data_IF_254574222733
#
_entry.id   IF_254574222733
#
_cell.length_a   1.000
_cell.length_b   1.000
_cell.length_c   1.000
_cell.angle_alpha   90.00
_cell.angle_beta   90.00
_cell.angle_gamma   90.00
#
_symmetry.space_group_name_H-M   'P 1'
#
loop_
_entity.id
_entity.type
_entity.pdbx_description
1 polymer ?
#
# COMPACT_ATOMS: atom_id res chain seq x y z
N UNK A 1 -20.42 1.54 18.02
CA UNK A 1 -20.87 2.34 16.90
C UNK A 1 -20.82 3.35 16.67
N UNK A 2 -19.70 4.66 15.34
CA UNK A 2 -19.13 5.61 15.29
C UNK A 2 -19.53 5.75 13.79
N UNK A 3 -19.95 7.07 13.51
CA UNK A 3 -20.29 7.48 12.24
C UNK A 3 -18.82 8.43 11.80
N UNK A 4 -18.10 7.53 11.00
CA UNK A 4 -16.39 7.76 10.84
C UNK A 4 -16.54 8.47 8.99
N UNK A 5 -16.06 10.05 9.21
CA UNK A 5 -15.96 10.81 7.80
C UNK A 5 -14.53 10.37 7.16
N UNK A 6 -14.29 9.54 5.98
CA UNK A 6 -13.24 9.06 5.86
C UNK A 6 -12.84 9.82 4.52
N UNK A 7 -11.50 10.53 4.59
CA UNK A 7 -10.98 11.39 3.45
C UNK A 7 -9.78 10.56 3.28
N UNK A 8 -9.95 10.53 1.49
CA UNK A 8 -8.81 9.29 0.95
C UNK A 8 -8.58 9.34 -0.49
N UNK A 9 -8.18 8.63 -1.11
CA UNK A 9 -8.38 7.92 -2.68
C UNK A 9 -9.15 7.13 -3.04
N UNK A 10 -9.78 6.95 -4.07
CA UNK A 10 -10.73 6.13 -5.11
C UNK A 10 -9.72 5.73 -6.10
N UNK A 11 -9.06 6.86 -6.71
CA UNK A 11 -8.14 6.75 -7.92
C UNK A 11 -7.23 7.95 -7.98
N UNK A 12 -5.87 7.58 -8.72
CA UNK A 12 -5.93 6.33 -9.70
C UNK A 12 -5.06 5.30 -8.84
N UNK A 13 -5.87 3.76 -8.68
CA UNK A 13 -5.38 3.08 -8.13
C UNK A 13 -3.48 2.69 -7.69
N UNK A 14 -3.65 2.58 -6.49
CA UNK A 14 -2.68 2.77 -5.85
C UNK A 14 -2.78 1.89 -4.25
N UNK A 15 -1.29 1.74 -3.50
CA UNK A 15 -1.51 1.30 -1.88
C UNK A 15 -2.68 1.85 -1.15
N UNK A 16 -2.38 3.19 -1.44
CA UNK A 16 -3.35 4.32 -0.60
C UNK A 16 -4.59 4.06 -0.59
N UNK A 17 -4.93 3.10 -2.01
CA UNK A 17 -6.32 3.12 -2.69
C UNK A 17 -7.13 1.90 -1.90
N UNK A 18 -6.20 0.77 -2.52
CA UNK A 18 -6.49 -0.81 -1.47
C UNK A 18 -6.77 -0.36 -0.04
N UNK A 19 -6.25 -0.28 0.72
CA UNK A 19 -5.71 0.45 2.49
C UNK A 19 -7.30 0.92 2.51
N UNK A 20 -7.55 2.44 1.88
CA UNK A 20 -9.02 3.13 2.65
C UNK A 20 -9.88 1.71 1.93
N UNK A 21 -10.50 1.46 1.07
CA UNK A 21 -10.99 0.59 0.56
C UNK A 21 -11.82 -0.39 1.10
N UNK A 22 -10.39 -1.62 1.76
CA UNK A 22 -10.35 -2.58 2.92
C UNK A 22 -10.77 -1.85 4.25
N UNK A 23 -10.07 -1.00 4.10
CA UNK A 23 -10.23 -0.66 5.71
C UNK A 23 -11.52 -0.23 6.20
N UNK A 24 -12.44 0.43 4.75
CA UNK A 24 -13.88 1.01 5.08
C UNK A 24 -14.77 -0.04 5.32
N UNK A 25 -14.37 -0.68 3.86
CA UNK A 25 -15.11 -2.18 3.94
C UNK A 25 -15.54 -2.60 5.32
N UNK A 26 -14.32 -3.19 5.44
CA UNK A 26 -14.48 -3.83 7.07
C UNK A 26 -14.65 -2.86 8.17
N UNK A 27 -14.80 -1.78 8.35
CA UNK A 27 -15.47 -1.02 9.43
C UNK A 27 -17.26 -1.16 9.24
N UNK A 28 -17.41 -0.93 8.21
CA UNK A 28 -18.43 -1.12 7.59
C UNK A 28 -19.47 -2.41 8.13
N UNK A 29 -18.75 -3.62 7.54
CA UNK A 29 -19.12 -4.80 7.96
C UNK A 29 -19.17 -5.22 9.45
N UNK A 30 -18.87 -4.04 10.69
CA UNK A 30 -18.55 -4.11 11.67
C UNK A 30 -19.49 -2.94 12.11
N UNK A 31 -20.50 -2.39 11.49
CA UNK A 31 -21.85 -2.01 11.76
C UNK A 31 -21.46 -0.38 11.67
N UNK A 32 -19.85 0.47 11.24
CA UNK A 32 -19.83 1.47 11.63
C UNK A 32 -20.36 1.98 10.07
N UNK A 33 -21.05 3.67 10.81
CA UNK A 33 -21.24 4.40 9.43
C UNK A 33 -20.14 5.14 8.38
N UNK A 34 -20.07 4.49 7.67
CA UNK A 34 -19.00 5.63 6.59
C UNK A 34 -19.40 6.38 5.97
N UNK A 35 -19.01 7.62 5.69
CA UNK A 35 -19.07 8.74 4.02
C UNK A 35 -17.55 8.84 3.73
N UNK A 36 -17.53 8.25 2.56
CA UNK A 36 -16.38 8.24 1.89
C UNK A 36 -16.03 9.83 1.15
N UNK A 37 -14.97 10.41 1.68
CA UNK A 37 -14.77 11.57 0.83
C UNK A 37 -13.79 11.61 0.16
N UNK A 38 -13.36 12.30 -1.66
CA UNK A 38 -12.59 12.02 -2.22
C UNK A 38 -12.57 12.69 -3.44
N UNK A 39 -11.55 13.00 -4.00
CA UNK A 39 -11.21 13.78 -4.97
C UNK A 39 -11.76 13.27 -6.33
N UNK A 40 -12.74 13.86 -7.01
CA UNK A 40 -13.45 13.78 -8.09
C UNK A 40 -13.94 14.57 -8.66
N UNK A 41 -14.28 14.54 -9.93
CA UNK A 41 -15.23 15.65 -10.81
C UNK A 41 -16.91 15.41 -10.18
N UNK A 42 -17.36 16.59 -10.02
CA UNK A 42 -18.84 16.81 -9.72
C UNK A 42 -19.36 16.18 -10.97
N UNK A 43 -20.84 15.05 -10.71
CA UNK A 43 -21.24 14.72 -11.75
C UNK A 43 -21.71 15.47 -12.95
N UNK A 44 -21.45 15.96 -13.94
CA UNK A 44 -21.78 17.16 -14.88
C UNK A 44 -21.14 17.98 -15.55
N UNK A 45 -20.00 17.98 -14.98
CA UNK A 45 -18.44 18.36 -15.47
C UNK A 45 -17.36 17.98 -16.26
N UNK A 46 -17.18 18.46 -17.71
CA UNK A 46 -16.21 17.52 -18.44
C UNK A 46 -15.15 17.86 -17.29
N UNK A 47 -14.17 16.56 -17.30
CA UNK A 47 -12.62 15.95 -16.64
C UNK A 47 -12.04 17.18 -16.92
N UNK A 48 -11.53 17.54 -15.61
CA UNK A 48 -9.63 18.14 -15.89
C UNK A 48 -8.84 17.77 -16.86
N UNK A 49 -9.09 16.14 -17.15
CA UNK A 49 -8.45 15.37 -17.98
C UNK A 49 -7.92 16.14 -19.45
N UNK A 50 -8.86 16.43 -19.68
CA UNK A 50 -8.46 17.76 -21.16
C UNK A 50 -8.14 18.62 -21.38
N UNK A 51 -7.49 19.04 -20.10
CA UNK A 51 -6.81 20.80 -20.18
C UNK A 51 -5.48 19.91 -19.76
N UNK A 52 -5.33 18.51 -19.20
CA UNK A 52 -3.81 18.08 -18.96
C UNK A 52 -3.02 17.57 -20.27
N UNK A 53 -4.24 16.90 -21.22
CA UNK A 53 -4.01 16.89 -22.50
C UNK A 53 -3.94 17.77 -23.37
N UNK A 54 -4.42 18.70 -23.10
CA UNK A 54 -3.52 20.41 -24.04
C UNK A 54 -2.67 21.09 -23.26
N UNK A 55 -2.12 20.47 -21.81
CA UNK A 55 -0.75 21.27 -21.59
C UNK A 55 0.47 20.05 -21.92
N UNK A 56 0.16 19.16 -22.48
CA UNK A 56 1.47 17.73 -22.91
C UNK A 56 1.75 17.04 -21.54
N UNK A 57 1.16 17.08 -20.45
CA UNK A 57 1.43 16.55 -19.02
C UNK A 57 0.66 14.95 -19.64
N UNK A 58 1.55 13.84 -19.52
CA UNK A 58 1.32 12.39 -19.95
C UNK A 58 0.58 11.70 -19.04
N UNK A 59 -0.66 11.68 -19.11
CA UNK A 59 -1.47 11.30 -18.36
C UNK A 59 -2.19 9.94 -19.23
N UNK A 60 -0.97 9.17 -18.96
CA UNK A 60 -0.95 7.42 -19.08
C UNK A 60 -1.78 6.78 -17.86
N UNK A 61 -2.83 6.90 -17.68
CA UNK A 61 -3.51 6.28 -16.81
C UNK A 61 -5.31 6.31 -17.35
N UNK A 62 -5.38 5.44 -18.32
CA UNK A 62 -6.29 4.59 -18.48
C UNK A 62 -7.70 4.11 -17.67
N UNK A 63 -8.64 4.24 -18.06
CA UNK A 63 -9.94 3.63 -16.78
C UNK A 63 -10.18 2.62 -16.06
N UNK A 64 -9.22 2.58 -15.21
CA UNK A 64 -9.21 1.25 -14.29
C UNK A 64 -9.96 1.58 -13.77
N UNK A 65 -11.74 0.74 -14.00
CA UNK A 65 -12.23 0.02 -12.91
C UNK A 65 -12.19 -0.45 -12.17
N UNK A 66 -11.94 0.04 -10.60
CA UNK A 66 -12.04 -0.60 -9.74
C UNK A 66 -12.66 -1.54 -9.23
N UNK A 67 -13.06 -2.11 -8.54
CA UNK A 67 -14.10 -3.97 -8.56
C UNK A 67 -15.43 -2.77 -8.14
N UNK A 68 -16.30 -3.06 -9.19
CA UNK A 68 -17.80 -2.22 -8.99
C UNK A 68 -18.66 -3.22 -7.91
N UNK A 69 -18.64 -2.50 -6.64
CA UNK A 69 -19.30 -3.43 -5.69
C UNK A 69 -19.54 -3.22 -4.05
N UNK A 70 -18.56 -2.27 -3.53
CA UNK A 70 -18.26 -1.48 -2.28
C UNK A 70 -18.63 -0.97 -1.71
N UNK A 71 -19.39 -0.07 -2.28
CA UNK A 71 -20.14 1.43 -2.17
C UNK A 71 -21.37 1.71 -1.45
N UNK A 72 -21.54 1.40 -0.81
CA UNK A 72 -23.04 1.35 0.17
C UNK A 72 -23.08 2.28 0.84
N UNK A 73 -22.49 3.57 1.05
CA UNK A 73 -22.79 4.80 2.10
C UNK A 73 -22.37 6.17 1.17
N UNK A 74 -22.76 7.35 1.83
CA UNK A 74 -22.78 8.73 1.27
C UNK A 74 -21.26 8.84 1.04
N UNK A 75 -21.18 9.34 -0.12
CA UNK A 75 -20.15 10.00 -0.99
C UNK A 75 -19.67 11.24 -1.18
N UNK A 76 -18.66 11.92 -1.37
CA UNK A 76 -18.01 12.96 -1.04
C UNK A 76 -17.59 13.45 -2.16
N UNK A 77 -17.76 14.03 -3.06
CA UNK A 77 -16.43 14.32 -4.49
C UNK A 77 -16.66 15.69 -3.83
N UNK A 78 -15.13 16.33 -3.61
CA UNK A 78 -14.15 17.01 -3.87
C UNK A 78 -13.85 17.85 -5.52
N UNK A 79 -13.72 19.07 -5.45
CA UNK A 79 -12.97 19.26 -6.79
C UNK A 79 -11.96 19.44 -6.81
N UNK A 80 -11.08 19.16 -8.04
CA UNK A 80 -9.63 19.31 -7.96
C UNK A 80 -9.06 19.81 -9.20
N UNK A 81 -8.12 20.38 -9.39
CA UNK A 81 -7.18 20.11 -10.72
C UNK A 81 -6.11 19.83 -11.30
N UNK A 82 -5.17 18.93 -10.36
CA UNK A 82 -4.39 17.78 -10.67
C UNK A 82 -4.50 16.72 -9.78
N UNK A 83 -4.73 15.47 -10.15
CA UNK A 83 -5.01 14.28 -9.03
C UNK A 83 -3.90 13.13 -10.00
N UNK A 84 -2.99 12.74 -9.21
CA UNK A 84 -2.02 11.92 -9.92
C UNK A 84 -1.81 11.01 -8.40
N UNK A 85 -1.18 9.61 -8.76
CA UNK A 85 -0.76 8.75 -7.63
C UNK A 85 -0.19 9.16 -6.52
N UNK A 86 0.43 10.09 -6.54
CA UNK A 86 1.25 10.95 -5.86
C UNK A 86 0.57 11.52 -4.97
N UNK A 87 -0.05 12.67 -5.47
CA UNK A 87 -0.25 14.25 -4.79
C UNK A 87 -1.71 14.61 -5.80
N UNK A 88 -2.66 15.29 -5.14
CA UNK A 88 -3.55 15.64 -5.13
C UNK A 88 -3.64 17.20 -5.27
N UNK A 89 -3.89 18.09 -6.57
CA UNK A 89 -4.30 19.51 -5.92
C UNK A 89 -5.37 20.19 -6.02
N UNK A 90 -5.86 20.54 -4.96
CA UNK A 90 -7.50 20.92 -5.34
C UNK A 90 -8.02 22.00 -5.87
N UNK A 91 -8.99 21.99 -6.39
CA UNK A 91 -9.54 23.49 -6.82
C UNK A 91 -10.07 24.38 -5.56
N UNK A 92 -9.90 25.83 -5.57
CA UNK A 92 -10.32 26.71 -4.86
C UNK A 92 -11.36 26.30 -4.38
N UNK A 93 -12.71 25.49 -4.33
CA UNK A 93 -13.93 25.38 -3.87
C UNK A 93 -13.39 24.40 -2.54
N UNK A 94 -12.50 23.54 -3.21
CA UNK A 94 -12.65 22.39 -2.15
C UNK A 94 -12.34 22.02 -0.87
N UNK A 95 -12.10 23.25 -0.17
CA UNK A 95 -12.37 23.56 1.21
C UNK A 95 -13.20 23.50 1.64
N UNK A 96 -14.30 24.55 1.02
CA UNK A 96 -15.57 25.20 1.26
C UNK A 96 -16.44 23.92 1.42
N UNK A 97 -16.50 23.24 0.22
CA UNK A 97 -17.18 21.82 -0.24
C UNK A 97 -16.82 20.64 0.99
N UNK A 98 -15.61 20.61 1.55
CA UNK A 98 -14.99 20.13 2.77
C UNK A 98 -15.94 20.49 3.88
N UNK A 99 -15.60 21.54 4.35
CA UNK A 99 -16.76 21.97 5.55
C UNK A 99 -17.89 21.90 5.56
N UNK A 100 -18.65 22.46 4.52
CA UNK A 100 -20.27 22.22 4.36
C UNK A 100 -20.90 20.47 4.20
N UNK A 101 -19.99 19.88 3.86
CA UNK A 101 -19.99 18.73 3.54
C UNK A 101 -19.41 17.58 5.63
N UNK A 102 -19.02 18.19 5.77
CA UNK A 102 -18.59 17.42 7.59
C UNK A 102 -19.86 18.33 8.36
N UNK A 103 -20.35 19.39 8.23
CA UNK A 103 -21.48 20.44 9.09
C UNK A 103 -22.28 19.54 8.31
N UNK A 104 -22.88 19.35 7.41
CA UNK A 104 -24.17 18.36 7.32
C UNK A 104 -24.29 16.79 7.34
N UNK A 105 -22.89 16.33 7.08
CA UNK A 105 -22.71 14.76 7.59
C UNK A 105 -22.60 14.43 9.27
N UNK A 106 -21.83 15.59 10.10
CA UNK A 106 -21.86 15.56 11.46
C UNK A 106 -21.02 14.17 12.17
N UNK A 107 -19.84 13.53 11.47
CA UNK A 107 -19.34 12.32 11.75
C UNK A 107 -18.68 12.81 13.00
N UNK A 108 -18.92 11.35 14.05
CA UNK A 108 -18.11 11.49 15.30
C UNK A 108 -16.67 11.28 15.52
N UNK A 109 -15.97 11.03 14.00
CA UNK A 109 -14.58 11.58 13.75
C UNK A 109 -14.30 11.35 12.34
N UNK A 110 -13.39 12.02 11.98
CA UNK A 110 -12.88 12.74 10.75
C UNK A 110 -11.66 11.66 10.48
N UNK A 111 -11.33 10.65 9.53
CA UNK A 111 -10.01 9.88 9.31
C UNK A 111 -9.43 10.58 7.79
N UNK A 112 -8.89 10.79 8.06
CA UNK A 112 -8.06 11.14 6.65
C UNK A 112 -6.83 10.69 6.82
N UNK A 113 -6.93 9.63 5.81
CA UNK A 113 -5.86 8.87 4.76
C UNK A 113 -5.15 9.54 3.62
N UNK A 114 -4.44 10.37 4.29
CA UNK A 114 -3.59 11.61 3.90
C UNK A 114 -3.03 11.06 1.90
N UNK A 115 -3.31 11.96 1.24
CA UNK A 115 -3.26 12.33 -0.14
C UNK A 115 -2.22 12.72 -1.05
N UNK A 116 -1.40 13.48 0.26
CA UNK A 116 -0.27 14.74 -0.66
C UNK A 116 -1.18 15.59 -1.01
N UNK A 117 -1.88 16.23 -0.55
CA UNK A 117 -2.82 17.54 -0.83
C UNK A 117 -2.52 18.48 0.15
N UNK A 118 -2.30 19.59 -0.51
CA UNK A 118 -2.41 21.47 0.39
C UNK A 118 -3.94 21.01 1.39
N UNK A 119 -4.66 20.41 1.07
CA UNK A 119 -5.68 20.41 1.67
C UNK A 119 -5.38 19.61 2.69
N UNK A 120 -4.73 18.75 3.22
CA UNK A 120 -4.02 18.15 4.48
C UNK A 120 -3.41 19.07 5.50
N UNK A 121 -2.92 20.61 5.08
CA UNK A 121 -2.87 21.22 6.14
C UNK A 121 -4.10 21.94 7.09
N UNK A 122 -4.71 22.20 6.30
CA UNK A 122 -6.13 22.62 6.34
C UNK A 122 -7.55 22.13 7.68
N UNK A 123 -6.81 20.96 7.24
CA UNK A 123 -7.65 19.94 8.32
C UNK A 123 -7.96 19.89 9.52
N UNK A 124 -6.36 20.26 10.31
CA UNK A 124 -6.48 20.56 11.55
C UNK A 124 -7.37 22.13 12.43
N UNK A 125 -7.05 22.85 11.88
CA UNK A 125 -7.91 23.96 12.05
C UNK A 125 -9.73 24.06 11.48
N UNK A 126 -9.92 23.09 10.87
CA UNK A 126 -10.76 22.87 9.99
C UNK A 126 -11.61 21.92 11.17
N UNK A 127 -11.21 21.00 11.94
CA UNK A 127 -11.84 19.70 12.70
C UNK A 127 -11.64 20.21 13.57
N UNK A 128 -10.73 20.93 14.32
CA UNK A 128 -11.06 22.15 15.22
C UNK A 128 -12.31 23.04 15.65
N UNK A 129 -12.56 23.27 14.45
CA UNK A 129 -13.60 24.72 14.37
C UNK A 129 -14.73 24.09 14.74
N UNK A 130 -14.85 22.78 14.05
CA UNK A 130 -16.19 21.79 14.33
C UNK A 130 -15.76 21.03 14.93
N UNK A 131 -15.25 20.81 16.01
CA UNK A 131 -15.85 20.53 17.28
C UNK A 131 -15.12 18.56 17.36
N UNK A 132 -14.83 18.49 16.00
CA UNK A 132 -14.76 16.76 15.43
C UNK A 132 -13.41 16.26 15.21
N UNK A 133 -12.91 15.17 16.13
CA UNK A 133 -11.82 14.58 16.61
C UNK A 133 -11.16 14.42 15.07
N UNK A 134 -9.45 14.12 14.54
CA UNK A 134 -9.52 14.17 13.62
C UNK A 134 -7.99 13.08 13.72
N UNK A 135 -8.46 12.21 12.88
CA UNK A 135 -7.21 11.15 12.61
C UNK A 135 -6.68 10.80 11.29
N UNK A 136 -5.58 10.93 11.29
CA UNK A 136 -4.40 10.91 10.22
C UNK A 136 -3.97 9.25 9.75
N UNK A 137 -4.02 8.46 8.87
CA UNK A 137 -3.20 7.82 8.65
C UNK A 137 -1.74 8.22 7.63
N UNK A 138 -0.81 8.44 7.79
CA UNK A 138 0.54 9.17 7.23
C UNK A 138 1.05 7.83 6.13
N UNK A 139 1.21 7.59 5.17
CA UNK A 139 1.37 6.56 4.07
C UNK A 139 2.86 7.20 3.28
N UNK A 140 3.46 8.24 3.52
CA UNK A 140 4.84 8.49 2.65
C UNK A 140 5.70 7.27 3.12
N UNK A 141 6.25 6.59 1.76
CA UNK A 141 6.84 6.05 2.25
C UNK A 141 8.80 6.32 3.04
N UNK A 142 9.62 6.13 3.57
CA UNK A 142 10.64 6.48 4.37
C UNK A 142 11.86 5.31 4.02
N UNK A 143 12.73 5.97 4.14
CA UNK A 143 14.12 5.60 4.76
C UNK A 143 15.21 6.03 5.67
N UNK A 144 15.04 5.80 7.11
CA UNK A 144 15.75 5.59 8.30
C UNK A 144 16.96 6.57 8.26
N UNK A 145 17.38 5.45 7.35
CA UNK A 145 19.23 6.06 7.16
C UNK A 145 19.04 7.01 5.80
N UNK A 146 18.45 7.45 5.19
CA UNK A 146 18.66 7.88 3.64
C UNK A 146 20.00 7.55 2.47
N UNK A 147 20.11 6.16 2.79
CA UNK A 147 20.95 5.24 1.69
C UNK A 147 21.06 5.58 0.45
N UNK A 148 20.24 6.50 0.09
CA UNK A 148 19.83 6.45 -1.67
C UNK A 148 19.86 8.08 -1.80
N UNK A 149 19.43 8.59 -3.18
CA UNK A 149 18.93 9.43 -3.58
C UNK A 149 17.59 9.71 -3.38
N UNK A 150 16.93 8.89 -3.61
CA UNK A 150 15.16 8.41 -3.69
C UNK A 150 14.81 8.93 -2.11
N UNK A 151 15.67 9.02 -1.44
CA UNK A 151 15.42 9.01 -0.14
C UNK A 151 14.95 10.29 0.44
N UNK A 152 15.95 11.01 0.09
CA UNK A 152 16.28 12.55 -0.21
C UNK A 152 14.87 12.94 -0.11
N UNK A 153 14.05 12.73 -1.23
CA UNK A 153 12.73 13.22 -1.53
C UNK A 153 11.67 12.86 -0.50
N UNK A 154 11.41 11.78 0.15
CA UNK A 154 10.59 11.49 1.20
C UNK A 154 11.21 12.16 2.64
N UNK A 155 12.76 12.01 3.19
CA UNK A 155 13.33 13.02 3.60
C UNK A 155 11.92 14.59 4.18
N UNK A 156 12.33 14.92 2.58
CA UNK A 156 11.59 17.03 2.66
C UNK A 156 9.99 16.54 2.87
N UNK A 157 9.66 15.16 2.43
CA UNK A 157 8.36 15.03 2.44
C UNK A 157 7.77 15.31 4.37
N UNK A 158 8.65 14.10 5.04
CA UNK A 158 8.54 13.99 6.50
C UNK A 158 8.94 15.70 7.13
N UNK A 159 9.80 16.37 6.67
CA UNK A 159 9.82 17.53 7.48
C UNK A 159 9.07 18.59 7.13
N UNK A 160 8.29 18.42 5.56
CA UNK A 160 6.67 19.41 5.53
C UNK A 160 5.49 18.88 6.31
N UNK A 161 5.36 17.39 6.46
CA UNK A 161 4.39 17.53 6.79
C UNK A 161 4.37 17.18 8.90
N UNK A 162 5.55 17.32 9.11
CA UNK A 162 5.93 16.90 10.75
C UNK A 162 5.06 18.21 11.67
N UNK A 163 4.93 19.26 11.69
CA UNK A 163 4.44 20.21 11.56
C UNK A 163 2.96 20.63 11.85
N UNK A 164 2.20 20.19 11.01
CA UNK A 164 0.90 20.00 10.47
C UNK A 164 0.22 18.55 11.23
N UNK A 165 1.20 17.38 11.21
CA UNK A 165 1.09 15.80 11.92
C UNK A 165 0.66 16.42 13.20
N UNK A 166 1.30 17.06 13.90
CA UNK A 166 1.67 17.59 15.32
C UNK A 166 0.33 17.75 16.28
N UNK A 167 -0.58 19.03 14.93
CA UNK A 167 -1.75 19.18 15.55
C UNK A 167 -2.81 18.23 15.37
N UNK A 168 -2.70 17.09 14.61
CA UNK A 168 -4.11 16.11 14.62
C UNK A 168 -3.93 15.59 16.06
N UNK A 169 -4.71 14.57 16.05
CA UNK A 169 -5.93 13.97 17.69
C UNK A 169 -4.86 12.79 17.41
N UNK A 170 -4.72 12.06 16.65
CA UNK A 170 -3.94 11.02 16.25
C UNK A 170 -3.11 10.86 14.97
N UNK A 171 -2.10 10.64 14.78
CA UNK A 171 -1.52 9.89 13.61
C UNK A 171 -1.23 8.86 13.69
N UNK A 172 -1.53 7.99 12.75
CA UNK A 172 -1.30 6.39 12.35
C UNK A 172 -0.27 6.45 11.99
N UNK A 173 0.87 5.58 12.07
CA UNK A 173 2.18 5.23 11.14
C UNK A 173 1.68 3.39 10.82
N UNK A 174 2.99 2.81 10.11
CA UNK A 174 2.79 1.46 9.63
C UNK A 174 4.03 0.82 10.88
N UNK A 175 4.76 1.62 11.18
CA UNK A 175 6.18 1.22 11.69
C UNK A 175 6.42 1.93 12.96
N UNK A 176 7.06 0.92 13.79
CA UNK A 176 7.90 1.73 14.99
C UNK A 176 9.42 2.87 14.59
N UNK A 177 10.16 2.30 13.59
CA UNK A 177 10.70 3.25 12.67
C UNK A 177 9.76 4.29 11.62
N UNK A 178 8.72 4.66 11.39
CA UNK A 178 8.06 5.60 10.71
C UNK A 178 8.14 6.23 12.16
N UNK A 179 7.46 5.59 12.81
CA UNK A 179 7.30 6.46 14.45
C UNK A 179 8.08 7.13 14.81
N UNK A 180 9.40 7.08 14.94
CA UNK A 180 10.47 7.74 15.34
C UNK A 180 11.07 8.16 14.33
N UNK A 181 10.90 8.20 13.20
CA UNK A 181 11.15 9.86 12.25
C UNK A 181 10.52 10.66 12.53
N UNK A 182 9.33 10.64 12.89
CA UNK A 182 8.06 11.50 12.99
C UNK A 182 8.23 11.94 14.32
N UNK A 183 9.11 11.43 15.48
CA UNK A 183 9.37 11.75 16.57
C UNK A 183 10.57 12.93 16.57
N UNK A 184 11.29 12.13 15.93
CA UNK A 184 12.38 13.14 16.06
C UNK A 184 12.61 14.33 14.90
N UNK A 185 11.28 14.44 13.95
CA UNK A 185 11.13 15.70 13.29
C UNK A 185 9.64 17.04 14.74
N UNK A 186 9.54 16.25 15.77
CA UNK A 186 8.88 17.37 16.63
C UNK A 186 7.02 16.52 16.77
N UNK A 187 6.90 15.44 16.37
CA UNK A 187 5.76 14.80 16.89
C UNK A 187 5.40 14.89 17.66
N UNK A 188 4.60 14.25 18.45
CA UNK A 188 4.92 13.56 20.14
C UNK A 188 4.45 12.15 20.07
N UNK A 189 4.92 10.91 20.92
CA UNK A 189 4.81 10.28 20.78
C UNK A 189 3.40 9.74 21.17
N UNK A 190 2.71 10.50 21.95
CA UNK A 190 1.10 10.63 22.54
C UNK A 190 0.02 10.20 21.40
N UNK A 191 0.38 11.09 20.23
CA UNK A 191 0.16 11.13 19.17
C UNK A 191 0.12 10.42 17.92
N UNK A 192 1.23 9.92 18.26
CA UNK A 192 1.29 8.65 16.97
C UNK A 192 1.04 7.18 17.69
N UNK A 193 0.08 6.63 16.47
CA UNK A 193 -0.28 5.11 16.83
C UNK A 193 0.35 4.02 16.17
N UNK A 194 1.17 3.27 16.84
CA UNK A 194 1.51 2.65 15.08
C UNK A 194 0.73 1.06 14.76
N UNK A 195 -0.18 1.24 14.13
CA UNK A 195 -1.52 0.25 12.86
C UNK A 195 -0.53 0.44 12.09
N UNK A 196 -0.19 -1.20 11.38
CA UNK A 196 0.20 -1.31 10.57
C UNK A 196 -0.62 -1.59 9.47
N UNK A 197 -0.62 -2.20 8.04
CA UNK A 197 -1.21 -2.36 6.96
C UNK A 197 -1.51 -4.09 7.41
N UNK A 198 -2.78 -3.78 6.90
CA UNK A 198 -3.09 -5.61 7.07
C UNK A 198 -3.88 -5.96 5.74
N UNK A 199 -3.37 -7.33 6.13
CA UNK A 199 -3.54 -8.49 4.72
C UNK A 199 -5.22 -8.90 5.42
N UNK A 200 -6.49 -9.49 4.74
CA UNK A 200 -7.10 -10.64 4.66
C UNK A 200 -6.42 -12.11 4.31
N UNK A 201 -6.00 -12.59 5.82
CA UNK A 201 -5.45 -14.31 5.28
C UNK A 201 -6.22 -15.49 4.69
N UNK A 202 -7.88 -14.85 4.79
CA UNK A 202 -8.55 -15.56 3.97
C UNK A 202 -8.94 -15.65 2.66
N UNK A 203 -8.51 -14.29 2.13
CA UNK A 203 -8.25 -14.89 0.95
C UNK A 203 -7.18 -14.71 0.45
N UNK A 204 -6.00 -14.41 0.72
CA UNK A 204 -4.34 -14.36 0.88
C UNK A 204 -4.11 -15.51 1.76
N UNK A 205 -3.76 -16.62 1.01
CA UNK A 205 -3.49 -18.06 1.59
C UNK A 205 -2.77 -19.07 0.22
N UNK A 206 -1.88 -19.62 1.66
CA UNK A 206 -1.50 -21.23 0.85
C UNK A 206 -2.65 -22.02 -0.14
N UNK A 207 -1.81 -22.66 -1.14
CA UNK A 207 -2.61 -23.34 -1.73
C UNK A 207 -3.87 -24.66 -1.41
N UNK A 208 -3.55 -25.61 -0.45
CA UNK A 208 -3.65 -26.14 0.69
C UNK A 208 -4.97 -27.00 0.02
N UNK A 209 -5.41 -26.80 0.62
CA UNK A 209 -6.74 -27.86 0.40
C UNK A 209 -8.24 -27.13 -0.22
N UNK A 210 -7.87 -25.67 -0.52
CA UNK A 210 -9.02 -24.79 -0.73
C UNK A 210 -7.69 -23.77 -2.02
N UNK A 211 -6.92 -24.67 -3.01
CA UNK A 211 -6.70 -23.74 -4.21
C UNK A 211 -7.19 -22.65 -4.82
N UNK A 212 -7.10 -21.48 -5.43
CA UNK A 212 -7.23 -20.73 -6.28
C UNK A 212 -8.10 -21.63 -7.43
N UNK A 213 -9.35 -21.47 -8.19
CA UNK A 213 -9.45 -21.97 -9.41
C UNK A 213 -8.61 -21.90 -10.78
N UNK A 214 -7.90 -20.92 -10.61
CA UNK A 214 -6.65 -20.18 -11.64
C UNK A 214 -5.63 -20.84 -11.26
N UNK A 215 -5.24 -21.53 -10.17
CA UNK A 215 -3.82 -22.41 -9.97
C UNK A 215 -3.91 -23.18 -10.75
N UNK A 216 -4.68 -24.13 -10.88
CA UNK A 216 -4.31 -25.46 -12.04
C UNK A 216 -3.85 -25.20 -13.52
N UNK A 217 -4.64 -24.15 -13.98
CA UNK A 217 -4.04 -23.52 -15.54
C UNK A 217 -2.66 -23.10 -15.17
N UNK A 218 -2.31 -22.51 -14.06
CA UNK A 218 -1.04 -21.88 -14.47
C UNK A 218 -0.19 -22.80 -13.74
N UNK A 219 -0.55 -23.31 -12.80
CA UNK A 219 0.79 -24.98 -12.26
C UNK A 219 0.80 -25.85 -14.07
N UNK A 220 -0.15 -25.91 -14.79
CA UNK A 220 0.36 -26.67 -16.16
C UNK A 220 0.99 -25.33 -17.31
N UNK A 221 0.76 -24.17 -17.09
CA UNK A 221 2.04 -23.20 -17.99
C UNK A 221 3.22 -23.53 -17.23
N UNK A 222 3.52 -23.23 -16.22
CA UNK A 222 4.84 -23.34 -15.53
C UNK A 222 5.34 -24.54 -14.99
N UNK A 223 4.97 -25.36 -15.80
CA UNK A 223 4.77 -27.18 -14.98
C UNK A 223 6.80 -27.58 -15.05
N UNK A 224 6.97 -28.04 -14.06
CA UNK A 224 8.59 -28.17 -14.48
C UNK A 224 9.48 -27.54 -13.74
N UNK A 225 8.74 -26.46 -13.76
CA UNK A 225 9.72 -24.87 -13.36
C UNK A 225 9.38 -24.03 -11.73
N UNK A 226 9.96 -23.82 -11.23
CA UNK A 226 9.78 -23.22 -9.98
C UNK A 226 9.53 -21.19 -10.38
N UNK A 227 8.63 -20.92 -10.02
CA UNK A 227 8.42 -19.58 -9.49
C UNK A 227 8.41 -18.93 -9.07
N UNK A 228 9.41 -17.52 -9.46
CA UNK A 228 10.11 -16.38 -8.64
C UNK A 228 9.05 -15.41 -8.92
N UNK A 229 8.62 -14.31 -8.37
CA UNK A 229 7.51 -13.55 -7.93
C UNK A 229 7.98 -12.44 -7.97
N UNK A 230 7.94 -11.56 -8.81
CA UNK A 230 8.05 -10.09 -8.35
C UNK A 230 6.52 -9.56 -8.74
N UNK A 231 5.83 -8.91 -7.87
CA UNK A 231 4.29 -8.32 -8.46
C UNK A 231 4.57 -6.70 -7.57
N UNK A 232 3.79 -6.01 -8.70
CA UNK A 232 3.68 -4.68 -8.03
C UNK A 232 4.01 -3.60 -9.10
N UNK A 233 4.76 -2.43 -8.86
CA UNK A 233 4.72 -1.49 -10.09
C UNK A 233 6.33 -1.12 -10.80
N UNK A 234 6.53 -1.15 -11.74
CA UNK A 234 7.78 -0.80 -12.54
C UNK A 234 8.10 0.12 -12.57
N UNK A 235 8.48 0.57 -12.01
CA UNK A 235 9.45 2.13 -11.75
C UNK A 235 10.83 2.32 -10.83
N UNK A 236 11.24 3.47 -10.65
CA UNK A 236 12.48 3.84 -10.01
C UNK A 236 12.85 3.39 -9.15
N UNK A 237 12.01 3.78 -8.06
CA UNK A 237 11.85 3.28 -6.42
C UNK A 237 11.50 1.67 -6.42
N UNK A 238 11.09 1.35 -7.15
CA UNK A 238 10.98 -0.37 -6.95
C UNK A 238 12.14 -1.33 -7.53
N UNK A 239 12.95 -1.00 -8.85
CA UNK A 239 14.35 -1.33 -8.62
C UNK A 239 14.21 -2.66 -9.06
N UNK A 240 13.45 -2.98 -10.20
CA UNK A 240 12.95 -4.14 -10.77
C UNK A 240 14.32 -4.39 -11.79
N UNK A 241 15.24 -3.43 -12.25
CA UNK A 241 16.55 -3.27 -12.72
C UNK A 241 17.26 -4.39 -12.35
N UNK A 242 17.77 -4.17 -11.33
CA UNK A 242 17.95 -4.88 -10.30
C UNK A 242 18.00 -6.04 -10.34
N UNK A 243 16.84 -6.43 -9.65
CA UNK A 243 16.41 -8.41 -10.02
C UNK A 243 16.78 -8.26 -11.16
N UNK A 244 16.23 -8.18 -12.30
CA UNK A 244 16.71 -8.46 -13.38
C UNK A 244 18.18 -8.57 -14.11
N UNK A 245 18.62 -7.83 -13.45
CA UNK A 245 20.60 -7.67 -13.61
C UNK A 245 20.97 -8.98 -12.97
N UNK A 246 20.45 -9.21 -11.74
CA UNK A 246 20.55 -10.38 -10.97
C UNK A 246 20.21 -11.53 -11.50
N UNK A 247 19.08 -11.54 -12.25
CA UNK A 247 18.82 -12.99 -12.60
C UNK A 247 19.54 -13.45 -13.77
N UNK A 248 19.73 -12.43 -14.48
CA UNK A 248 20.17 -12.60 -15.86
C UNK A 248 22.05 -13.12 -15.82
N UNK A 249 22.74 -12.15 -14.49
CA UNK A 249 23.91 -13.19 -14.22
C UNK A 249 23.72 -14.31 -13.39
N UNK A 250 22.82 -14.90 -12.79
CA UNK A 250 22.98 -16.63 -12.14
C UNK A 250 21.89 -17.00 -12.89
N UNK A 251 20.94 -16.73 -14.18
CA UNK A 251 20.19 -17.36 -14.52
C UNK A 251 19.77 -19.35 -14.16
N UNK A 252 18.97 -19.27 -12.82
CA UNK A 252 19.02 -20.33 -11.91
C UNK A 252 18.24 -21.45 -13.00
N UNK A 253 18.58 -22.22 -13.00
CA UNK A 253 18.06 -23.55 -13.92
C UNK A 253 16.97 -24.18 -13.18
N UNK A 254 15.75 -24.05 -14.19
CA UNK A 254 14.75 -24.99 -13.80
C UNK A 254 13.85 -24.13 -12.67
N UNK A 255 14.06 -22.47 -13.21
CA UNK A 255 13.02 -21.18 -12.69
C UNK A 255 12.99 -20.33 -13.62
N UNK A 256 11.29 -19.91 -13.03
CA UNK A 256 11.03 -18.53 -14.40
C UNK A 256 10.94 -17.66 -13.18
N UNK A 257 11.08 -16.43 -13.47
CA UNK A 257 10.93 -15.19 -13.02
C UNK A 257 9.30 -14.82 -13.56
N UNK A 258 8.79 -14.33 -12.95
CA UNK A 258 7.32 -13.87 -12.81
C UNK A 258 7.72 -12.15 -12.71
N UNK A 259 6.98 -10.90 -13.70
CA UNK A 259 7.06 -9.93 -13.37
C UNK A 259 5.93 -9.23 -13.52
N UNK A 260 4.85 -9.69 -12.31
CA UNK A 260 3.71 -9.09 -12.56
C UNK A 260 3.23 -7.43 -12.63
N UNK A 261 2.92 -6.51 -13.02
CA UNK A 261 2.48 -5.35 -12.59
C UNK A 261 2.79 -4.86 -14.25
N UNK A 262 2.63 -2.95 -14.18
CA UNK A 262 2.70 -1.88 -15.09
C UNK A 262 3.55 -0.84 -14.48
N UNK A 263 3.89 0.07 -15.05
CA UNK A 263 5.12 1.28 -14.87
C UNK A 263 5.72 1.79 -15.77
N UNK A 264 6.30 3.47 -15.65
CA UNK A 264 6.97 3.89 -16.44
C UNK A 264 8.10 3.26 -17.13
N UNK A 265 8.75 2.31 -16.37
CA UNK A 265 10.38 1.44 -16.62
C UNK A 265 9.79 -0.10 -17.50
N UNK A 266 8.76 -0.46 -17.59
CA UNK A 266 8.27 -1.84 -18.08
C UNK A 266 8.76 -1.29 -19.47
N UNK A 267 8.22 -0.88 -20.24
CA UNK A 267 8.41 -0.97 -21.91
C UNK A 267 10.01 -0.97 -21.75
N UNK A 268 11.01 -0.33 -21.18
CA UNK A 268 12.32 -0.27 -21.57
C UNK A 268 13.16 -1.31 -20.64
N UNK A 269 12.52 -2.00 -19.79
CA UNK A 269 13.20 -2.94 -19.29
C UNK A 269 12.76 -4.20 -20.23
N UNK A 270 11.54 -4.56 -20.46
CA UNK A 270 11.23 -5.65 -21.50
C UNK A 270 11.51 -5.69 -22.86
N UNK A 271 12.16 -4.65 -23.49
CA UNK A 271 12.55 -3.95 -24.84
C UNK A 271 14.29 -5.03 -24.75
N UNK A 272 14.93 -4.99 -23.45
CA UNK A 272 16.21 -5.13 -23.12
C UNK A 272 16.04 -6.55 -22.62
N UNK A 273 15.26 -7.52 -22.26
CA UNK A 273 15.40 -8.72 -21.64
C UNK A 273 14.43 -9.71 -22.88
N UNK A 274 15.50 -10.61 -23.12
CA UNK A 274 14.86 -11.31 -24.40
C UNK A 274 14.78 -13.08 -23.66
N UNK A 275 14.40 -12.85 -22.66
CA UNK A 275 15.36 -14.35 -21.65
C UNK A 275 14.20 -15.11 -21.31
N UNK A 276 14.33 -16.55 -22.21
CA UNK A 276 12.82 -16.97 -21.86
C UNK A 276 12.28 -17.92 -20.46
N UNK A 277 13.66 -17.30 -19.72
CA UNK A 277 13.23 -17.43 -18.32
C UNK A 277 12.53 -16.41 -17.48
N UNK A 278 11.91 -15.50 -17.65
CA UNK A 278 11.90 -13.95 -17.19
C UNK A 278 10.07 -13.52 -18.67
N UNK A 279 9.11 -14.19 -17.70
CA UNK A 279 8.22 -13.50 -18.00
C UNK A 279 7.22 -12.28 -17.47
N UNK A 280 7.02 -11.29 -18.79
CA UNK A 280 6.34 -9.61 -18.62
C UNK A 280 4.80 -10.35 -18.34
N UNK A 281 4.18 -10.59 -17.31
CA UNK A 281 2.59 -10.77 -17.80
C UNK A 281 2.05 -9.76 -17.35
N UNK A 282 2.66 -8.34 -17.18
CA UNK A 282 1.96 -7.10 -17.37
C UNK A 282 0.45 -6.73 -16.13
N UNK A 283 -0.07 -5.97 -16.07
CA UNK A 283 -1.36 -5.35 -14.79
C UNK A 283 -1.91 -6.24 -15.12
N UNK A 284 -2.23 -6.61 -13.61
CA UNK A 284 -3.18 -7.97 -13.41
C UNK A 284 -4.44 -6.83 -12.37
N UNK A 285 -5.77 -7.14 -12.80
CA UNK A 285 -6.80 -6.48 -12.29
C UNK A 285 -7.54 -7.32 -11.46
N UNK A 286 -7.30 -8.56 -11.86
CA UNK A 286 -8.17 -9.68 -10.93
C UNK A 286 -7.50 -10.39 -9.81
N UNK A 287 -8.27 -10.09 -8.75
CA UNK A 287 -7.82 -10.79 -7.55
C UNK A 287 -7.69 -12.34 -7.49
N UNK A 288 -8.77 -12.80 -7.79
CA UNK A 288 -8.15 -14.51 -7.83
C UNK A 288 -7.23 -14.95 -8.93
N UNK A 289 -6.65 -14.11 -9.86
CA UNK A 289 -5.52 -14.21 -10.41
C UNK A 289 -3.96 -13.94 -9.83
N UNK A 290 -3.90 -12.99 -8.96
CA UNK A 290 -2.84 -12.76 -8.03
C UNK A 290 -3.00 -13.74 -6.81
N UNK A 291 -4.03 -14.02 -6.40
CA UNK A 291 -4.05 -14.81 -5.44
C UNK A 291 -3.83 -16.40 -5.72
N UNK A 292 -3.99 -16.32 -7.33
CA UNK A 292 -3.63 -17.99 -7.63
C UNK A 292 -1.86 -18.11 -7.76
N UNK A 293 -1.43 -16.35 -8.43
CA UNK A 293 -0.18 -16.16 -8.51
C UNK A 293 0.82 -16.43 -7.52
N UNK A 294 0.42 -15.66 -6.36
CA UNK A 294 0.78 -15.62 -4.76
C UNK A 294 0.71 -17.52 -4.46
N UNK A 295 0.14 -18.38 -4.81
CA UNK A 295 0.06 -19.50 -4.38
C UNK A 295 0.85 -20.56 -5.40
N UNK A 296 1.01 -19.90 -6.15
CA UNK A 296 2.43 -20.93 -7.52
C UNK A 296 3.87 -20.36 -7.10
N UNK A 297 3.96 -19.08 -6.91
CA UNK A 297 5.34 -18.81 -6.37
C UNK A 297 5.51 -19.10 -5.13
N UNK A 298 7.19 -19.73 -5.13
CA UNK A 298 7.74 -20.34 -3.94
C UNK A 298 8.34 -19.39 -3.20
N UNK A 299 8.93 -17.94 -4.13
CA UNK A 299 10.21 -17.57 -3.50
C UNK A 299 9.17 -15.42 -4.13
N UNK A 300 8.87 -14.83 -2.92
CA UNK A 300 8.27 -13.47 -3.65
C UNK A 300 9.58 -12.65 -3.44
N UNK A 301 10.23 -11.45 -4.27
CA UNK A 301 11.22 -11.06 -4.34
C UNK A 301 10.43 -9.39 -4.77
N UNK A 302 11.47 -8.48 -3.33
CA UNK A 302 10.99 -6.87 -3.03
C UNK A 302 12.39 -6.64 -3.40
N UNK A 303 12.60 -5.80 -4.57
CA UNK A 303 14.09 -5.10 -4.38
C UNK A 303 14.10 -3.45 -4.27
N UNK A 304 13.12 -3.43 -3.60
CA UNK A 304 12.33 -1.78 -3.76
C UNK A 304 13.54 -0.96 -2.84
N UNK A 305 13.86 0.50 -3.65
CA UNK A 305 14.67 1.09 -2.74
C UNK A 305 14.18 2.05 -1.33
N UNK A 306 12.80 2.34 -1.56
CA UNK A 306 11.82 2.98 -1.10
C UNK A 306 10.70 2.36 -0.49
N UNK A 307 10.21 1.88 0.32
CA UNK A 307 8.78 1.88 0.59
C UNK A 307 8.36 2.40 1.94
N UNK A 308 6.91 2.42 2.25
CA UNK A 308 6.35 2.76 3.28
C UNK A 308 5.85 1.04 4.21
N UNK A 309 5.34 0.49 3.53
CA UNK A 309 5.18 -0.72 3.85
C UNK A 309 3.93 -1.34 2.88
N UNK A 310 4.89 -1.82 2.27
CA UNK A 310 4.62 -2.81 1.35
C UNK A 310 3.26 -4.30 1.39
N UNK A 311 1.79 -3.68 0.30
CA UNK A 311 0.51 -4.83 0.69
C UNK A 311 1.26 -6.15 0.06
N UNK A 312 1.74 -5.86 -1.07
CA UNK A 312 2.51 -7.18 -1.63
C UNK A 312 3.03 -8.12 -0.78
N UNK A 313 4.55 -7.29 0.20
CA UNK A 313 4.97 -8.54 0.64
C UNK A 313 3.78 -8.99 1.85
N UNK A 314 3.12 -8.73 2.30
CA UNK A 314 2.05 -9.06 3.01
C UNK A 314 0.82 -10.15 2.81
N UNK A 315 0.61 -9.96 1.62
CA UNK A 315 -0.05 -10.43 0.78
C UNK A 315 0.73 -12.10 0.42
N UNK A 316 2.11 -11.89 0.36
CA UNK A 316 3.05 -12.89 -0.57
C UNK A 316 3.19 -13.45 1.18
N UNK A 317 3.28 -13.04 2.17
CA UNK A 317 3.40 -13.30 3.61
C UNK A 317 2.67 -14.21 3.98
N UNK A 318 1.59 -13.66 3.76
CA UNK A 318 -0.14 -14.54 3.70
C UNK A 318 -0.63 -15.81 3.50
N UNK A 319 0.16 -15.66 2.36
CA UNK A 319 0.27 -16.68 0.82
C UNK A 319 0.76 -18.29 1.50
N UNK A 320 2.16 -17.65 2.05
CA UNK A 320 3.09 -18.86 2.93
C UNK A 320 3.50 -18.71 1.39
N UNK A 321 4.41 -17.66 1.33
CA UNK A 321 5.24 -17.44 0.16
C UNK A 321 6.62 -17.22 0.93
N UNK A 322 7.95 -17.56 0.34
CA UNK A 322 9.20 -17.51 1.01
C UNK A 322 9.58 -15.88 0.13
N UNK A 323 9.73 -14.54 1.58
CA UNK A 323 10.13 -13.38 0.72
C UNK A 323 11.50 -13.57 0.77
N UNK A 324 11.68 -12.52 0.16
CA UNK A 324 13.30 -11.58 -0.08
C UNK A 324 12.64 -9.88 0.04
N UNK A 325 12.71 -9.30 0.82
CA UNK A 325 12.60 -7.78 0.67
C UNK A 325 13.84 -6.78 0.91
N UNK A 326 13.97 -5.67 0.44
CA UNK A 326 14.91 -5.01 0.82
C UNK A 326 14.71 -4.36 2.32
N UNK A 327 15.40 -3.38 3.42
CA UNK A 327 15.12 -2.89 4.71
C UNK A 327 14.33 -1.53 3.95
N UNK A 328 13.66 -1.75 3.53
CA UNK A 328 13.12 -0.31 2.22
C UNK A 328 12.07 0.25 3.75
N UNK A 329 12.02 0.92 4.04
CA UNK A 329 10.73 1.80 5.10
C UNK A 329 10.77 0.53 6.15
N UNK A 330 9.50 0.09 5.95
CA UNK A 330 9.50 -1.13 7.02
C UNK A 330 9.22 -2.36 7.07
N UNK A 331 9.60 -2.74 4.98
CA UNK A 331 9.86 -4.21 4.94
C UNK A 331 10.28 -4.89 5.41
N UNK A 332 11.39 -4.41 6.25
CA UNK A 332 12.55 -5.23 6.72
C UNK A 332 12.38 -5.65 8.13
N UNK A 333 11.24 -4.28 9.05
CA UNK A 333 10.70 -4.84 10.08
C UNK A 333 9.71 -5.78 10.31
N UNK A 334 8.96 -5.89 9.09
CA UNK A 334 8.23 -6.69 9.05
C UNK A 334 8.46 -8.37 8.80
N UNK A 335 9.81 -8.52 8.09
CA UNK A 335 10.45 -9.77 8.16
C UNK A 335 11.52 -10.42 9.05
N UNK A 336 11.29 -9.05 9.93
CA UNK A 336 12.17 -9.39 11.71
C UNK A 336 11.88 -11.02 12.12
N UNK A 337 12.50 -11.83 12.97
CA UNK A 337 12.07 -13.00 13.50
C UNK A 337 12.61 -14.37 12.58
N UNK A 338 13.04 -13.98 11.26
CA UNK A 338 12.77 -15.49 10.50
C UNK A 338 12.07 -15.29 9.65
N UNK A 339 11.41 -14.79 9.95
CA UNK A 339 9.72 -14.44 8.60
C UNK A 339 10.53 -14.23 7.36
N UNK A 340 11.63 -13.70 6.63
CA UNK A 340 11.84 -13.41 5.61
C UNK A 340 13.61 -13.34 6.12
N UNK A 341 14.14 -13.27 4.44
CA UNK A 341 15.28 -12.70 4.53
C UNK A 341 15.45 -11.05 3.87
N UNK A 342 15.95 -10.43 4.67
CA UNK A 342 16.45 -9.01 4.67
C UNK A 342 17.11 -8.53 3.90
N UNK A 343 17.44 -8.35 2.76
CA UNK A 343 18.76 -7.20 1.92
C UNK A 343 18.92 -5.72 2.11
N UNK A 344 20.32 -5.12 2.07
CA UNK A 344 20.77 -3.71 2.01
C UNK A 344 19.93 -3.21 0.81
N UNK A 345 19.32 -1.74 0.96
CA UNK A 345 18.82 -1.54 -0.50
C UNK A 345 19.99 -1.03 -0.75
N UNK A 346 21.54 -1.43 -0.46
CA UNK A 346 22.66 -0.75 -1.23
C UNK A 346 23.17 -2.53 -1.52
N UNK A 347 23.87 -2.22 -2.82
CA UNK A 347 24.17 -3.50 -3.98
C UNK A 347 22.78 -3.80 -3.91
N UNK A 348 21.98 -4.56 -3.88
CA UNK A 348 21.00 -5.44 -3.79
C UNK A 348 21.13 -6.17 -5.23
N UNK A 349 21.64 -5.88 -6.75
CA UNK A 349 22.36 -6.76 -7.61
C UNK A 349 22.95 -8.10 -6.83
N UNK A 350 24.14 -7.62 -6.15
CA UNK A 350 25.21 -8.11 -5.45
C UNK A 350 24.71 -9.57 -4.86
N UNK A 351 23.85 -9.20 -3.60
CA UNK A 351 22.88 -9.62 -3.00
C UNK A 351 22.15 -10.41 -3.45
N UNK A 352 21.21 -10.55 -4.49
CA UNK A 352 20.31 -11.08 -4.92
C UNK A 352 21.25 -12.46 -5.85
N UNK A 353 21.87 -11.76 -6.30
CA UNK A 353 23.15 -12.74 -7.77
C UNK A 353 23.99 -13.99 -6.55
N UNK A 354 24.08 -13.59 -4.83
CA UNK A 354 24.50 -14.67 -4.14
C UNK A 354 22.99 -15.40 -3.20
N UNK A 355 21.87 -14.39 -3.15
CA UNK A 355 20.70 -15.56 -2.76
C UNK A 355 20.56 -16.60 -3.91
N UNK A 356 20.20 -16.20 -5.03
CA UNK A 356 18.93 -16.75 -5.68
C UNK A 356 19.70 -18.45 -6.23
N UNK A 357 21.00 -18.52 -6.25
CA UNK A 357 21.20 -20.24 -6.09
C UNK A 357 21.16 -20.70 -5.08
N UNK A 358 21.16 -20.21 -3.58
CA UNK A 358 20.63 -20.74 -2.35
C UNK A 358 19.32 -21.05 -2.69
N UNK A 359 18.14 -19.99 -2.69
CA UNK A 359 17.02 -20.52 -2.82
C UNK A 359 16.22 -21.41 -4.09
N UNK A 360 16.96 -21.48 -5.08
CA UNK A 360 16.84 -22.59 -6.01
C UNK A 360 17.64 -23.99 -5.45
N UNK A 361 19.00 -24.38 -4.87
CA UNK A 361 19.10 -25.20 -4.37
C UNK A 361 18.50 -26.09 -2.94
N UNK A 362 17.92 -24.88 -2.26
CA UNK A 362 17.25 -25.15 -0.30
C UNK A 362 15.43 -25.02 -0.78
N UNK A 363 15.07 -26.19 -1.51
CA UNK A 363 13.89 -25.59 -1.51
C UNK A 363 12.90 -26.16 0.05
N UNK A 364 13.73 -26.86 1.06
CA UNK A 364 13.28 -27.03 2.65
C UNK A 364 13.32 -25.53 2.64
N UNK A 365 14.11 -24.65 3.29
CA UNK A 365 14.78 -23.44 3.21
C UNK A 365 13.74 -22.77 2.85
N UNK A 366 13.14 -22.87 1.63
CA UNK A 366 12.05 -21.56 1.32
C UNK A 366 10.68 -21.93 1.40
N UNK A 367 10.23 -23.64 1.67
CA UNK A 367 9.34 -24.23 2.45
C UNK A 367 8.97 -23.60 3.95
N UNK A 368 9.91 -23.64 4.71
CA UNK A 368 10.10 -23.19 5.88
C UNK A 368 10.10 -21.54 5.88
N UNK A 369 10.99 -20.45 5.24
CA UNK A 369 10.82 -19.20 4.94
C UNK A 369 9.27 -18.51 4.86
N UNK A 370 8.71 -19.52 3.86
CA UNK A 370 7.18 -19.36 3.75
C UNK A 370 6.19 -19.60 4.96
N UNK A 371 6.31 -20.77 5.38
CA UNK A 371 5.80 -21.16 6.95
C UNK A 371 5.92 -19.78 7.89
N UNK A 372 7.32 -19.40 8.43
CA UNK A 372 7.36 -18.25 9.01
C UNK A 372 6.71 -16.80 8.61
N UNK A 373 6.71 -16.93 7.50
CA UNK A 373 6.42 -15.40 7.09
C UNK A 373 4.69 -15.83 6.89
N UNK A 374 3.94 -16.55 6.64
CA UNK A 374 2.73 -16.88 7.07
C UNK A 374 2.49 -16.76 8.94
N UNK A 375 3.18 -17.62 9.35
CA UNK A 375 2.99 -17.43 10.70
C UNK A 375 2.90 -15.83 11.38
N UNK A 376 3.93 -15.53 10.83
CA UNK A 376 3.92 -13.70 11.16
C UNK A 376 2.71 -12.69 10.65
N UNK A 377 2.80 -12.72 9.41
CA UNK A 377 1.29 -11.72 9.00
C UNK A 377 0.12 -12.37 9.97
N UNK A 378 0.06 -13.71 10.11
CA UNK A 378 -1.18 -13.90 11.16
C UNK A 378 -1.20 -13.57 12.53
N UNK A 379 -0.07 -13.18 13.20
CA UNK A 379 0.18 -13.15 14.57
C UNK A 379 0.05 -11.85 13.88
N UNK A 380 0.50 -10.60 13.19
CA UNK A 380 0.66 -9.30 13.53
C UNK A 380 0.09 -8.32 12.26
N UNK A 381 -0.25 -9.09 11.44
CA UNK A 381 -0.34 -8.00 9.94
C UNK A 381 -1.95 -8.65 9.34
N UNK A 382 -2.65 -8.66 9.97
CA UNK A 382 -4.25 -9.50 10.00
C UNK A 382 -4.73 -8.19 9.54
N UNK A 383 -5.95 -7.60 8.71
CA UNK A 383 -6.93 -6.54 8.92
C UNK A 383 -7.99 -6.55 9.72
N UNK A 384 -8.33 -8.07 10.72
CA UNK A 384 -9.29 -7.68 11.61
C UNK A 384 -8.42 -7.00 12.63
N UNK A 385 -7.14 -7.78 12.80
CA UNK A 385 -6.43 -6.99 13.75
C UNK A 385 -5.91 -5.36 13.59
N UNK A 386 -6.38 -5.13 12.42
CA UNK A 386 -5.75 -3.96 12.01
C UNK A 386 -7.25 -2.98 12.11
N UNK A 387 -8.13 -3.32 11.97
CA UNK A 387 -9.70 -2.89 12.27
C UNK A 387 -9.70 -3.11 14.05
N UNK A 388 -9.21 -4.12 14.62
CA UNK A 388 -9.40 -3.69 16.13
C UNK A 388 -8.36 -2.72 17.01
N UNK A 389 -7.26 -2.64 16.43
CA UNK A 389 -6.73 -1.26 16.66
C UNK A 389 -7.28 0.35 16.50
N UNK A 390 -7.77 0.13 14.89
CA UNK A 390 -8.69 1.50 14.56
C UNK A 390 -9.93 1.68 15.68
N UNK A 391 -10.55 0.80 16.09
CA UNK A 391 -12.30 0.98 17.19
C UNK A 391 -11.43 1.41 17.78
N UNK A 392 -10.16 0.89 18.77
CA UNK A 392 -9.47 1.22 20.14
C UNK A 392 -9.17 2.06 19.98
N UNK A 393 -8.83 2.87 18.80
CA UNK A 393 -8.38 4.08 18.49
C UNK A 393 -9.71 5.02 18.76
N UNK A 394 -10.16 4.94 17.65
CA UNK A 394 -11.47 5.70 17.43
C UNK A 394 -12.64 6.09 19.13
N UNK A 395 -12.68 4.63 19.72
CA UNK A 395 -13.01 4.25 21.32
C UNK A 395 -12.70 5.59 22.46
N UNK A 396 -11.29 5.93 22.14
CA UNK A 396 -10.51 7.06 23.10
C UNK A 396 -10.78 8.36 22.34
N UNK A 397 -11.00 8.63 21.39
CA UNK A 397 -10.88 10.41 20.77
C UNK A 397 -12.80 10.31 20.79
N UNK A 398 -13.73 9.48 20.44
CA UNK A 398 -15.44 9.86 20.76
C UNK A 398 -15.85 9.60 21.73
N UNK A 399 -16.22 11.11 22.43
CA UNK A 399 -16.66 10.93 23.30
C UNK A 399 -18.51 10.07 24.00
N UNK A 400 -18.27 9.17 24.84
CA UNK A 400 -18.72 7.61 25.02
C UNK A 400 -20.35 9.18 25.01
N UNK A 401 -21.07 9.21 24.39
CA UNK A 401 -22.19 9.81 24.53
C UNK A 401 -22.90 8.88 25.73
N UNK A 402 -23.39 9.81 26.85
CA UNK A 402 -23.44 9.20 28.06
C UNK A 402 -25.30 8.95 27.02
N UNK A 403 -25.93 7.24 27.11
CA UNK A 403 -26.95 6.40 26.88
C UNK A 403 -27.96 7.25 28.64
N UNK A 404 -28.30 8.67 28.35
CA UNK A 404 -28.86 8.85 29.77
C UNK A 404 -30.47 8.70 28.93
N UNK A 405 -31.46 7.70 29.66
CA UNK A 405 -32.26 7.21 29.26
C UNK A 405 -33.21 7.88 29.66
#
# INVERSE_FOLDING_TARGET
VAHIAWLGKKSPFCGNVTYGLSTTHALRSRGHGISFIHFDTPAGRPSPTSLAEELGVDSSDGPGSGPDGLGGGPEVALPYLVKSQVYTIPSPGAQRELRESLERLRPDVVHASLTLSPLDFRLPDLCQQLGVPLVATFHPAFDASLRNITAGTQQLTYQLYAPALAKFDRVIVFSDLQAEVLMRLGVRSDRLAVIPNGVDPHTWKPAGASPSPELAPLQRRFAGRRVFLYMGRVATEKNVEALLKAWRLVRPAGCVLLIVGDGPLRSSLQANDAEADVVWWGYEPRLEIRVALQQLAEVFLLPSLVEGLSLALLEAMASGTACVATDAGADGEVLEGGAGIVISTQGVTTQLRTLLPVLRDQPVLTAELGRLARQRALERYTLEGNIDALEKLYSQLVPQRSLVA
#
